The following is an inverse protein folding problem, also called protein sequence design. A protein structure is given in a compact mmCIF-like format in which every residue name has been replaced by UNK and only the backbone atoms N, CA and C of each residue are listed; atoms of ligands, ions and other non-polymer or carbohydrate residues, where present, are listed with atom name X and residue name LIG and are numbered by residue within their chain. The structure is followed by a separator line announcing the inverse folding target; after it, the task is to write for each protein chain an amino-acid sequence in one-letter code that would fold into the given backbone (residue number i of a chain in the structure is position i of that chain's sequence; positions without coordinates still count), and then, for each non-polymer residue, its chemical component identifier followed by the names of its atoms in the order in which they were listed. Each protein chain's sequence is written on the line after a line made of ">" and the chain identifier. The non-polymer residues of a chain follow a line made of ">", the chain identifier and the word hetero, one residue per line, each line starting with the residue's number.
data_IF_864261386203
#
_entry.id   IF_864261386203
#
_cell.length_a   1.000
_cell.length_b   1.000
_cell.length_c   1.000
_cell.angle_alpha   90.00
_cell.angle_beta   90.00
_cell.angle_gamma   90.00
#
_symmetry.space_group_name_H-M   'P 1'
#
loop_
_entity.id
_entity.type
_entity.pdbx_description
1 polymer ?
#
# COMPACT_ATOMS: atom_id res chain seq x y z
N UNK A 1 2.58 -8.21 -15.35
CA UNK A 1 2.70 -7.74 -13.67
C UNK A 1 4.20 -7.38 -13.37
N UNK A 2 4.32 -6.00 -12.90
CA UNK A 2 5.80 -5.57 -13.24
C UNK A 2 6.73 -5.93 -11.57
N UNK A 3 7.62 -6.39 -11.51
CA UNK A 3 8.49 -6.38 -10.45
C UNK A 3 8.66 -5.23 -9.76
N UNK A 4 8.74 -3.78 -9.48
CA UNK A 4 8.36 -2.94 -9.36
C UNK A 4 7.31 -2.61 -8.36
N UNK A 5 5.86 -3.37 -8.49
CA UNK A 5 5.14 -2.93 -7.74
C UNK A 5 5.29 -4.45 -6.88
N UNK A 6 6.26 -5.21 -6.33
CA UNK A 6 6.24 -6.71 -5.82
C UNK A 6 7.19 -6.59 -4.45
N UNK A 7 6.77 -6.41 -3.20
CA UNK A 7 7.74 -5.92 -2.20
C UNK A 7 8.68 -6.94 -2.26
N UNK A 8 8.55 -8.67 -2.31
CA UNK A 8 9.78 -9.19 -2.42
C UNK A 8 11.09 -8.80 -3.57
N UNK A 9 10.51 -8.31 -4.35
CA UNK A 9 11.43 -7.87 -5.51
C UNK A 9 12.56 -6.16 -4.90
N UNK A 10 11.49 -5.73 -4.42
CA UNK A 10 11.58 -4.51 -3.67
C UNK A 10 12.63 -4.59 -2.41
N UNK A 11 13.19 -5.81 -2.24
CA UNK A 11 14.54 -6.04 -1.47
C UNK A 11 14.25 -7.04 -0.45
N UNK A 12 13.76 -7.48 -0.06
CA UNK A 12 13.28 -8.89 0.82
C UNK A 12 13.79 -9.79 0.16
N UNK A 13 13.80 -10.78 -1.05
CA UNK A 13 14.86 -11.81 -1.79
C UNK A 13 16.27 -11.12 -1.48
N UNK A 14 17.06 -9.87 -1.95
CA UNK A 14 18.02 -9.30 -1.88
C UNK A 14 18.79 -9.57 -0.63
N UNK A 15 17.58 -8.72 0.49
CA UNK A 15 18.33 -9.58 1.86
C UNK A 15 18.41 -11.00 2.54
N UNK A 16 17.23 -11.66 1.82
CA UNK A 16 17.50 -12.43 2.40
C UNK A 16 18.59 -13.59 1.57
N UNK A 17 18.77 -13.23 0.87
CA UNK A 17 19.84 -13.95 0.03
C UNK A 17 21.15 -13.48 0.67
N UNK A 18 21.61 -12.38 1.03
CA UNK A 18 22.55 -11.86 1.81
C UNK A 18 22.52 -12.18 3.10
N UNK A 19 21.89 -12.62 3.54
CA UNK A 19 21.60 -13.67 5.01
C UNK A 19 22.49 -14.40 5.06
N UNK A 20 21.40 -15.17 4.15
CA UNK A 20 21.90 -16.68 3.74
C UNK A 20 23.18 -17.05 3.41
N UNK A 21 23.58 -15.88 2.13
CA UNK A 21 25.60 -16.00 1.91
C UNK A 21 26.35 -15.74 3.03
N UNK A 22 25.92 -15.24 3.50
CA UNK A 22 26.82 -14.47 5.04
C UNK A 22 26.93 -15.98 6.10
N UNK A 23 25.40 -16.59 6.79
CA UNK A 23 25.64 -17.57 7.16
C UNK A 23 26.89 -18.77 6.61
N UNK A 24 26.33 -18.80 5.23
CA UNK A 24 27.10 -19.72 4.13
C UNK A 24 28.91 -19.71 4.41
N UNK A 25 29.02 -18.38 4.12
CA UNK A 25 30.53 -18.57 4.39
C UNK A 25 30.63 -18.17 6.14
N UNK A 26 30.11 -18.17 7.37
CA UNK A 26 30.68 -18.30 8.13
C UNK A 26 30.89 -19.67 8.41
N UNK A 27 30.07 -20.45 8.14
CA UNK A 27 29.98 -22.00 8.66
C UNK A 27 31.71 -22.66 7.73
N UNK A 28 31.42 -22.25 6.42
CA UNK A 28 32.77 -22.38 5.81
C UNK A 28 34.36 -22.23 6.61
N UNK A 29 34.01 -20.94 7.28
CA UNK A 29 35.33 -20.70 8.14
C UNK A 29 35.51 -21.40 9.25
N UNK A 30 34.15 -21.76 9.71
CA UNK A 30 34.54 -22.64 10.98
C UNK A 30 34.81 -24.02 10.48
N UNK A 31 34.21 -24.43 9.19
CA UNK A 31 34.61 -25.88 9.18
C UNK A 31 36.63 -26.00 8.70
N UNK A 32 36.93 -24.75 8.11
CA UNK A 32 37.99 -24.79 7.80
C UNK A 32 39.21 -24.43 8.74
N UNK A 33 38.77 -23.84 9.83
CA UNK A 33 39.11 -24.18 11.24
C UNK A 33 39.12 -25.01 11.68
N UNK A 34 38.11 -25.79 11.73
CA UNK A 34 37.92 -27.70 12.10
C UNK A 34 38.99 -28.66 11.13
N UNK A 35 39.86 -28.21 10.58
CA UNK A 35 40.42 -28.53 9.28
C UNK A 35 39.54 -29.53 8.75
N UNK A 36 38.64 -29.77 8.41
CA UNK A 36 37.67 -30.34 7.27
C UNK A 36 38.19 -30.35 5.94
N UNK A 37 38.11 -30.81 4.96
CA UNK A 37 38.93 -31.00 3.52
C UNK A 37 37.83 -30.59 3.03
N UNK A 38 36.23 -30.95 3.13
CA UNK A 38 35.38 -30.07 2.09
C UNK A 38 34.04 -29.07 2.90
N UNK A 39 34.82 -27.97 3.03
CA UNK A 39 34.14 -26.76 3.75
C UNK A 39 33.21 -26.25 3.19
N UNK A 40 32.90 -26.80 1.60
CA UNK A 40 31.57 -25.89 0.79
C UNK A 40 30.63 -27.08 1.13
N UNK A 41 30.58 -28.55 1.12
CA UNK A 41 29.73 -29.61 1.07
C UNK A 41 28.72 -28.83 2.00
N UNK A 42 27.40 -28.65 1.45
CA UNK A 42 25.91 -28.66 1.91
C UNK A 42 25.24 -29.52 1.75
N UNK A 43 24.46 -30.40 2.87
CA UNK A 43 23.75 -31.33 2.88
C UNK A 43 22.29 -30.05 2.68
N UNK A 44 21.06 -30.72 1.92
CA UNK A 44 19.68 -30.03 1.86
C UNK A 44 19.18 -30.04 3.14
N UNK A 45 20.10 -30.43 3.98
CA UNK A 45 18.87 -30.07 5.51
C UNK A 45 19.32 -29.31 6.04
N UNK A 46 20.92 -28.86 6.33
CA UNK A 46 21.95 -28.12 6.56
C UNK A 46 21.65 -26.45 5.80
N UNK A 47 21.31 -26.83 4.14
CA UNK A 47 21.18 -25.53 3.48
C UNK A 47 19.22 -25.18 3.87
N UNK A 48 18.37 -25.87 4.28
CA UNK A 48 17.52 -25.57 4.95
C UNK A 48 16.87 -25.23 5.79
N UNK A 49 17.82 -24.65 7.17
CA UNK A 49 18.07 -24.47 8.25
C UNK A 49 18.74 -23.55 8.11
N UNK A 50 19.91 -23.38 7.43
CA UNK A 50 20.33 -21.82 6.76
C UNK A 50 19.55 -21.16 6.47
N UNK A 51 18.64 -21.54 5.29
CA UNK A 51 17.32 -21.10 4.81
C UNK A 51 16.46 -19.89 5.59
N UNK A 52 16.20 -21.26 6.88
CA UNK A 52 15.04 -20.95 7.53
C UNK A 52 15.64 -19.93 8.59
N UNK A 53 17.15 -19.88 9.26
CA UNK A 53 17.54 -18.93 10.09
C UNK A 53 17.57 -17.63 9.25
N UNK A 54 18.25 -17.55 7.68
CA UNK A 54 18.06 -16.36 7.27
C UNK A 54 16.56 -15.80 6.94
N UNK A 55 15.79 -16.11 6.52
CA UNK A 55 14.27 -15.78 6.89
C UNK A 55 13.94 -15.19 7.75
N UNK A 56 14.57 -15.39 9.17
CA UNK A 56 14.20 -15.62 10.67
C UNK A 56 14.57 -14.55 10.58
N UNK A 57 16.47 -13.97 10.28
CA UNK A 57 16.91 -12.70 10.46
C UNK A 57 16.63 -11.59 9.65
N UNK A 58 15.28 -11.41 8.65
CA UNK A 58 15.30 -10.57 8.00
C UNK A 58 14.23 -9.53 8.69
N UNK A 59 14.59 -8.08 9.30
CA UNK A 59 13.65 -8.31 10.12
C UNK A 59 12.59 -7.04 9.38
N UNK A 60 12.05 -7.37 10.79
CA UNK A 60 9.93 -6.44 10.59
C UNK A 60 10.22 -5.41 9.89
N UNK A 61 11.47 -4.23 10.03
CA UNK A 61 11.45 -3.23 9.58
C UNK A 61 11.56 -3.15 8.06
N UNK A 62 12.78 -3.91 7.69
CA UNK A 62 13.73 -4.13 5.99
C UNK A 62 12.02 -4.20 5.17
N UNK A 63 11.09 -5.83 5.94
CA UNK A 63 9.99 -5.74 5.47
C UNK A 63 8.83 -4.75 5.10
N UNK A 64 8.54 -3.73 6.34
CA UNK A 64 7.87 -2.78 6.49
C UNK A 64 8.57 -1.71 5.26
N UNK A 65 9.70 -1.15 5.06
CA UNK A 65 10.14 -0.76 4.25
C UNK A 65 10.34 -0.99 2.77
N UNK A 66 10.36 -2.21 2.57
CA UNK A 66 9.90 -2.58 1.23
C UNK A 66 8.68 -2.56 0.92
N UNK A 67 7.34 -3.00 1.79
CA UNK A 67 6.06 -2.39 1.01
C UNK A 67 6.00 -0.81 1.33
N UNK A 68 6.40 -0.28 2.25
CA UNK A 68 6.41 1.30 1.15
C UNK A 68 7.26 1.68 0.27
N UNK A 69 8.09 1.36 0.32
CA UNK A 69 8.78 1.59 -1.37
C UNK A 69 7.86 0.85 -2.27
N UNK A 70 7.23 0.08 -2.23
CA UNK A 70 6.06 -0.30 -3.33
C UNK A 70 4.89 -0.06 -2.82
N UNK A 71 4.53 1.23 -2.29
CA UNK A 71 3.46 1.99 -2.00
C UNK A 71 2.13 1.46 -2.16
N UNK A 72 2.41 0.32 -1.85
CA UNK A 72 0.94 -1.04 -1.74
C UNK A 72 0.25 -0.67 -0.59
N UNK A 73 0.90 -0.43 0.13
CA UNK A 73 0.03 0.12 1.38
C UNK A 73 -0.48 1.22 1.52
N UNK A 74 -2.37 1.54 2.14
CA UNK A 74 -2.36 2.55 2.69
C UNK A 74 -1.63 4.12 3.24
N UNK A 75 -1.57 4.83 3.15
CA UNK A 75 -0.77 5.84 3.55
C UNK A 75 -0.99 5.48 5.01
N UNK A 76 -0.68 4.77 6.31
CA UNK A 76 -1.02 4.79 7.84
C UNK A 76 -0.99 6.30 8.18
N UNK A 77 0.32 7.11 7.56
CA UNK A 77 0.62 8.13 8.54
C UNK A 77 -0.98 9.41 8.29
N UNK A 78 -2.26 8.49 7.93
CA UNK A 78 -3.30 9.67 7.63
C UNK A 78 -4.34 8.28 7.96
N UNK A 79 -4.78 8.05 9.44
CA UNK A 79 -6.24 7.79 9.47
C UNK A 79 -7.18 8.66 9.68
N UNK A 80 -7.16 8.47 8.01
CA UNK A 80 -7.96 9.24 6.87
C UNK A 80 -9.25 8.70 7.44
N UNK A 81 -10.40 8.50 8.90
CA UNK A 81 -11.58 8.32 8.58
C UNK A 81 -12.37 9.89 7.94
N UNK A 82 -12.76 9.95 6.72
CA UNK A 82 -12.43 11.40 6.44
C UNK A 82 -13.90 12.19 7.43
N UNK A 83 -14.18 13.10 7.73
CA UNK A 83 -14.41 13.56 8.78
C UNK A 83 -16.10 13.38 8.54
N UNK A 84 -16.74 12.81 7.10
CA UNK A 84 -17.78 12.47 6.82
C UNK A 84 -18.09 10.91 7.50
N UNK A 85 -17.28 10.46 7.46
CA UNK A 85 -17.06 9.60 8.32
C UNK A 85 -17.57 9.17 9.69
N UNK A 86 -17.11 9.95 10.15
CA UNK A 86 -16.74 10.15 11.91
C UNK A 86 -18.11 9.73 12.37
N UNK A 87 -18.58 8.99 13.30
CA UNK A 87 -19.70 8.45 13.88
C UNK A 87 -20.50 9.23 14.97
N UNK A 88 -19.29 10.35 15.45
CA UNK A 88 -19.29 11.01 16.60
C UNK A 88 -19.97 12.42 15.88
N UNK A 89 -19.63 12.92 14.87
CA UNK A 89 -19.87 13.95 14.14
C UNK A 89 -21.73 13.73 13.14
N UNK A 90 -22.06 12.50 13.39
CA UNK A 90 -22.87 12.45 12.58
C UNK A 90 -24.39 11.97 13.45
N UNK A 91 -23.72 11.83 15.06
CA UNK A 91 -24.72 11.69 16.26
C UNK A 91 -24.68 13.71 16.58
N UNK A 92 -24.13 14.94 15.93
CA UNK A 92 -24.37 16.23 16.01
C UNK A 92 -25.71 16.55 15.41
N UNK A 93 -25.44 15.45 13.84
CA UNK A 93 -26.28 15.94 12.86
C UNK A 93 -27.88 15.36 13.65
N UNK A 94 -27.83 14.32 13.86
CA UNK A 94 -28.92 13.39 14.55
C UNK A 94 -30.10 13.94 15.05
N UNK A 95 -28.84 14.64 16.94
CA UNK A 95 -29.77 15.98 17.45
C UNK A 95 -29.90 17.00 16.98
N UNK A 96 -29.46 17.16 16.18
CA UNK A 96 -30.31 18.59 15.09
C UNK A 96 -31.77 18.26 14.66
N UNK A 97 -31.90 16.80 13.75
CA UNK A 97 -32.66 16.61 13.27
C UNK A 97 -33.98 16.18 14.40
N UNK A 98 -33.45 15.86 14.93
CA UNK A 98 -34.66 15.80 16.72
C UNK A 98 -35.50 16.93 16.95
N UNK A 99 -34.21 17.63 17.04
CA UNK A 99 -34.82 19.13 17.31
C UNK A 99 -34.32 19.13 18.78
N UNK A 100 -33.48 18.64 19.20
CA UNK A 100 -32.76 18.30 20.69
C UNK A 100 -31.32 19.38 20.47
N UNK A 101 -31.02 19.32 19.42
CA UNK A 101 -29.86 20.67 19.21
C UNK A 101 -30.27 22.22 18.25
N UNK A 102 -29.91 23.45 17.88
CA UNK A 102 -30.06 24.08 16.98
C UNK A 102 -29.06 24.58 16.16
N UNK A 103 -28.99 24.86 15.05
CA UNK A 103 -28.09 25.25 13.73
C UNK A 103 -26.62 25.42 14.48
N UNK A 104 -26.53 26.77 15.14
CA UNK A 104 -25.26 27.23 15.59
C UNK A 104 -24.78 26.10 16.58
N UNK A 105 -25.72 25.11 17.29
CA UNK A 105 -24.71 23.85 18.62
C UNK A 105 -24.35 23.12 17.68
N UNK A 106 -24.60 22.52 16.64
CA UNK A 106 -24.57 21.57 15.88
C UNK A 106 -23.05 21.69 15.01
N UNK A 107 -23.13 22.82 14.18
CA UNK A 107 -22.12 23.63 14.00
C UNK A 107 -20.79 23.79 14.46
N UNK A 108 -21.21 24.29 15.89
CA UNK A 108 -19.70 24.59 17.06
C UNK A 108 -19.58 22.83 17.48
N UNK A 109 -20.42 22.02 17.41
CA UNK A 109 -19.87 20.61 17.76
C UNK A 109 -19.32 20.10 16.77
N UNK A 110 -19.25 20.19 15.39
CA UNK A 110 -18.87 19.74 14.63
C UNK A 110 -17.91 20.24 14.13
N UNK A 111 -17.29 21.88 14.79
CA UNK A 111 -16.18 22.37 14.30
C UNK A 111 -15.23 22.04 15.52
N UNK A 112 -15.76 22.17 17.14
CA UNK A 112 -14.77 21.51 18.09
C UNK A 112 -14.56 19.91 17.62
N UNK A 113 -15.29 19.20 17.54
CA UNK A 113 -14.88 17.60 17.63
C UNK A 113 -13.95 17.10 15.98
N UNK A 114 -13.85 17.57 14.88
CA UNK A 114 -13.56 17.35 14.06
C UNK A 114 -12.38 18.32 13.86
N UNK A 115 -11.99 19.54 14.33
CA UNK A 115 -10.75 20.47 14.12
C UNK A 115 -10.72 20.96 12.72
N UNK A 116 -9.72 20.63 12.70
CA UNK A 116 -8.46 20.63 10.96
C UNK A 116 -9.22 20.07 10.03
N UNK A 117 -10.05 18.68 10.56
CA UNK A 117 -10.55 18.20 9.50
C UNK A 117 -12.24 18.47 8.95
N UNK A 118 -12.76 19.75 9.40
CA UNK A 118 -13.96 20.07 9.18
C UNK A 118 -13.69 20.66 8.13
N UNK A 119 -14.48 20.09 7.11
CA UNK A 119 -15.10 20.67 5.73
C UNK A 119 -16.15 21.22 5.58
N UNK A 120 -17.05 22.13 5.67
CA UNK A 120 -17.98 23.09 6.19
C UNK A 120 -18.94 22.49 4.41
N UNK A 121 -18.30 22.47 3.41
CA UNK A 121 -19.27 21.73 2.47
C UNK A 121 -19.88 20.19 2.13
N UNK A 122 -18.55 19.19 3.29
CA UNK A 122 -19.13 18.35 3.06
C UNK A 122 -20.24 18.05 4.25
N UNK A 123 -21.01 19.09 5.15
CA UNK A 123 -22.03 19.08 6.21
C UNK A 123 -22.81 20.00 5.62
N UNK A 124 -23.04 20.54 4.87
CA UNK A 124 -23.98 21.38 3.99
C UNK A 124 -24.95 20.80 3.44
N UNK A 125 -24.91 19.72 2.97
CA UNK A 125 -25.99 18.86 2.62
C UNK A 125 -26.37 17.97 3.66
N UNK A 126 -26.44 17.54 4.20
CA UNK A 126 -26.69 16.88 5.92
C UNK A 126 -27.53 18.05 6.33
N UNK A 127 -26.84 19.10 6.92
CA UNK A 127 -27.63 20.69 7.18
C UNK A 127 -28.74 20.87 6.84
N UNK A 128 -28.49 20.93 5.71
CA UNK A 128 -30.03 21.64 4.78
C UNK A 128 -30.82 20.62 4.57
N UNK A 129 -30.73 19.20 4.18
CA UNK A 129 -31.39 18.26 4.48
C UNK A 129 -32.67 18.11 5.95
N UNK A 130 -31.85 18.44 6.65
CA UNK A 130 -32.78 18.77 8.33
C UNK A 130 -33.55 19.91 7.99
N UNK A 131 -32.95 21.09 7.38
CA UNK A 131 -33.95 22.44 7.08
C UNK A 131 -34.90 22.32 6.34
N UNK A 132 -34.64 21.41 5.25
CA UNK A 132 -35.87 21.70 4.11
C UNK A 132 -36.85 20.40 4.71
N UNK A 133 -36.62 19.46 6.00
CA UNK A 133 -37.36 18.59 5.95
C UNK A 133 -38.55 18.85 6.82
N UNK A 134 -40.14 18.50 5.81
CA UNK A 134 -41.20 18.61 6.72
C UNK A 134 -41.83 18.53 8.49
N UNK A 135 -40.56 17.87 8.54
CA UNK A 135 -40.99 16.72 9.93
C UNK A 135 -39.72 15.82 10.42
N UNK A 136 -39.26 15.28 11.76
CA UNK A 136 -38.12 14.46 12.17
C UNK A 136 -37.86 13.70 11.57
N UNK A 137 -39.25 13.18 11.15
CA UNK A 137 -38.98 11.19 10.48
C UNK A 137 -38.01 11.73 9.08
N UNK A 138 -38.68 12.79 8.11
CA UNK A 138 -37.96 12.95 6.97
C UNK A 138 -36.71 13.11 7.56
N UNK A 139 -36.27 14.30 8.16
CA UNK A 139 -34.78 14.68 8.54
C UNK A 139 -34.05 13.54 8.83
N UNK A 140 -34.37 12.49 9.68
CA UNK A 140 -33.67 11.24 10.00
C UNK A 140 -33.71 10.61 8.87
N UNK A 141 -34.81 9.87 7.53
CA UNK A 141 -34.53 9.54 6.81
C UNK A 141 -33.62 10.10 5.61
N UNK A 142 -33.25 11.13 5.38
CA UNK A 142 -32.39 12.05 4.75
C UNK A 142 -31.52 12.12 4.97
N UNK A 143 -30.65 11.95 6.50
CA UNK A 143 -29.71 11.92 7.16
C UNK A 143 -29.15 10.84 6.50
N UNK A 144 -30.24 9.70 7.52
CA UNK A 144 -29.67 8.18 7.17
C UNK A 144 -29.36 7.96 5.44
N UNK A 145 -29.63 8.49 4.60
CA UNK A 145 -29.66 8.10 3.52
C UNK A 145 -27.95 8.81 3.04
N UNK A 146 -27.83 9.98 3.84
CA UNK A 146 -26.82 10.44 3.12
C UNK A 146 -25.78 10.10 3.62
N UNK A 147 -25.55 9.74 5.09
CA UNK A 147 -24.91 9.12 5.88
C UNK A 147 -24.46 7.29 5.76
N UNK A 148 -25.25 6.68 4.61
CA UNK A 148 -24.87 5.60 4.19
C UNK A 148 -24.05 5.82 2.72
N UNK A 149 -24.28 7.02 2.10
CA UNK A 149 -23.31 7.19 0.82
C UNK A 149 -22.11 7.52 1.30
N UNK A 150 -21.94 8.93 2.47
CA UNK A 150 -20.76 9.16 2.68
C UNK A 150 -20.23 7.43 3.29
N UNK A 151 -20.43 6.84 3.83
CA UNK A 151 -20.00 5.21 4.39
C UNK A 151 -19.35 4.28 2.96
N UNK A 152 -20.19 4.67 2.02
CA UNK A 152 -19.88 3.55 0.72
C UNK A 152 -18.62 4.25 0.04
N UNK A 153 -18.24 5.20 -0.06
CA UNK A 153 -16.73 5.81 -0.64
C UNK A 153 -15.80 5.07 -0.32
N UNK A 154 -15.29 4.15 -0.58
CA UNK A 154 -14.03 3.62 -0.85
C UNK A 154 -13.19 4.49 -1.49
N UNK A 155 -12.19 4.75 -0.24
CA UNK A 155 -11.73 5.79 -1.10
C UNK A 155 -10.34 5.31 -1.83
N UNK A 156 -10.54 4.47 -2.57
CA UNK A 156 -9.68 3.98 -3.45
C UNK A 156 -9.77 4.57 -4.48
N UNK A 157 -8.48 5.33 -5.09
CA UNK A 157 -8.38 5.78 -6.26
C UNK A 157 -7.35 5.30 -7.01
N UNK A 158 -7.52 4.31 -7.75
CA UNK A 158 -7.12 3.33 -8.60
C UNK A 158 -6.45 4.68 -9.58
N UNK A 159 -5.06 5.43 -9.54
CA UNK A 159 -4.36 6.18 -10.43
C UNK A 159 -4.13 5.12 -10.98
N UNK A 160 -4.58 4.73 -12.70
CA UNK A 160 -4.10 4.28 -13.46
C UNK A 160 -3.12 5.32 -14.21
N UNK A 161 -2.07 5.06 -14.81
CA UNK A 161 -1.00 6.27 -15.37
C UNK A 161 -1.98 6.36 -17.03
N UNK A 162 -2.41 7.21 -17.17
CA UNK A 162 -3.08 7.68 -18.53
C UNK A 162 -1.59 6.68 -19.70
N UNK A 163 -1.43 6.45 -20.40
CA UNK A 163 -0.90 5.63 -21.68
C UNK A 163 -0.47 6.75 -22.87
N UNK A 164 0.65 7.51 -22.21
CA UNK A 164 0.24 8.72 -23.82
C UNK A 164 0.45 8.06 -24.95
N UNK A 165 -0.05 8.18 -25.68
CA UNK A 165 0.18 7.60 -27.13
C UNK A 165 1.62 8.30 -27.81
N UNK A 166 2.45 7.42 -27.92
CA UNK A 166 3.65 7.93 -28.33
C UNK A 166 3.49 8.06 -29.61
N UNK A 167 3.89 9.25 -30.05
CA UNK A 167 3.99 10.04 -31.50
C UNK A 167 5.18 9.26 -32.24
N UNK A 168 4.13 8.62 -33.69
CA UNK A 168 4.54 8.35 -34.10
C UNK A 168 6.49 9.14 -35.16
N UNK A 169 7.55 8.67 -34.66
CA UNK A 169 8.62 9.23 -34.79
C UNK A 169 9.05 8.54 -35.94
N UNK A 170 9.09 8.11 -36.67
CA UNK A 170 9.71 7.77 -37.95
C UNK A 170 11.33 8.54 -38.28
N UNK A 171 12.56 7.48 -38.38
CA UNK A 171 13.04 7.67 -38.18
C UNK A 171 13.88 6.06 -38.98
N UNK A 172 14.02 6.10 -40.54
CA UNK A 172 14.79 5.67 -41.05
C UNK A 172 15.88 5.03 -40.89
N UNK A 173 16.18 3.49 -41.57
CA UNK A 173 16.89 2.12 -41.11
C UNK A 173 18.07 3.02 -42.63
N UNK A 174 19.30 2.92 -42.51
CA UNK A 174 20.20 1.96 -43.52
C UNK A 174 20.37 0.12 -43.03
N UNK A 175 20.56 -0.29 -43.99
CA UNK A 175 21.25 -1.41 -44.27
C UNK A 175 22.61 -1.58 -43.79
N UNK A 176 23.51 -2.24 -42.85
CA UNK A 176 24.61 -3.00 -43.97
C UNK A 176 24.88 -4.35 -42.61
N UNK A 177 25.19 -5.65 -43.81
CA UNK A 177 26.35 -6.67 -43.51
C UNK A 177 25.83 -7.61 -42.61
N UNK A 178 25.39 -8.57 -42.71
CA UNK A 178 26.09 -10.04 -42.70
C UNK A 178 26.96 -10.64 -42.05
N UNK A 179 26.59 -11.72 -41.95
CA UNK A 179 27.46 -13.20 -41.73
C UNK A 179 28.52 -13.05 -40.78
N UNK A 180 29.08 -13.91 -39.97
CA UNK A 180 29.04 -15.60 -39.89
C UNK A 180 29.06 -15.76 -38.60
N UNK A 181 28.34 -16.88 -37.75
CA UNK A 181 29.39 -18.07 -37.23
C UNK A 181 28.27 -19.27 -36.95
N UNK A 182 28.73 -20.23 -38.16
CA UNK A 182 28.54 -21.96 -37.68
C UNK A 182 29.43 -22.36 -37.82
N UNK A 183 30.09 -22.42 -36.32
CA UNK A 183 30.49 -24.06 -36.48
C UNK A 183 30.60 -24.10 -34.90
N UNK A 184 30.52 -25.00 -34.78
CA UNK A 184 30.03 -26.21 -33.43
C UNK A 184 31.05 -27.09 -33.97
N UNK A 185 32.71 -27.57 -33.28
CA UNK A 185 33.23 -28.54 -33.29
C UNK A 185 33.79 -29.02 -31.99
N UNK A 186 33.84 -29.78 -31.15
CA UNK A 186 34.50 -31.26 -30.93
C UNK A 186 35.95 -31.09 -31.23
N UNK A 187 36.33 -31.49 -30.07
CA UNK A 187 37.55 -32.23 -29.65
C UNK A 187 37.66 -32.49 -27.96
N UNK A 188 37.42 -33.83 -27.28
CA UNK A 188 38.31 -35.32 -27.93
C UNK A 188 39.14 -34.48 -26.97
#
# INVERSE_FOLDING_TARGET
>A
MTSFVQPCDAGIIRCFKALYRWNFCAQAVDLDAAGEHNIYKLSLLEGMTMAKAAWEAVSAETIQHCWNHTKIQPDTSMSFHPAHMDPVAWDFIHQYATGTMTLPSVESGLRAHLRDQYIDSDWQPALKAVMEAEDNNTALDAISALRTAALSHSGIKIRIPTLTPAATESAQRPNQLTSVESEVMESV
#
